data_IF_178125208458
#
_entry.id   IF_178125208458
#
_cell.length_a   1.000
_cell.length_b   1.000
_cell.length_c   1.000
_cell.angle_alpha   90.00
_cell.angle_beta   90.00
_cell.angle_gamma   90.00
#
_symmetry.space_group_name_H-M   'P 1'
#
loop_
_entity.id
_entity.type
_entity.pdbx_description
1 polymer ?
#
# COMPACT_ATOMS: atom_id res chain seq x y z
N UNK A 1 1.39 -20.18 -0.20
CA UNK A 1 0.69 -18.37 -0.09
C UNK A 1 -0.42 -18.36 0.12
N UNK A 2 -0.91 -17.46 0.89
CA UNK A 2 -2.06 -17.34 0.97
C UNK A 2 -2.77 -16.57 0.06
N UNK A 3 -3.63 -16.35 -1.13
CA UNK A 3 -4.45 -15.48 -1.46
C UNK A 3 -4.79 -14.36 -0.91
N UNK A 4 -5.14 -13.41 -0.69
CA UNK A 4 -6.02 -12.68 0.35
C UNK A 4 -6.45 -11.63 -0.43
N UNK A 5 -8.54 -11.75 -0.58
CA UNK A 5 -8.75 -11.31 -1.45
C UNK A 5 -9.10 -9.78 -0.72
N UNK A 6 -9.22 -9.12 -2.14
CA UNK A 6 -9.21 -7.30 -1.47
C UNK A 6 -10.53 -6.86 -1.05
N UNK A 7 -11.15 -6.33 -0.43
CA UNK A 7 -10.21 -5.59 0.20
C UNK A 7 -9.47 -5.69 1.57
N UNK A 8 -7.65 -5.54 1.21
CA UNK A 8 -7.02 -6.11 3.05
C UNK A 8 -7.07 -4.86 3.93
N UNK A 9 -7.69 -5.12 5.21
CA UNK A 9 -7.27 -4.03 6.30
C UNK A 9 -6.24 -4.29 6.96
N UNK A 10 -5.41 -3.27 7.30
CA UNK A 10 -4.00 -3.37 7.53
C UNK A 10 -3.82 -1.80 8.88
N UNK A 11 -4.01 -2.44 10.55
CA UNK A 11 -3.55 -1.65 11.10
C UNK A 11 -2.09 -1.45 11.72
N UNK A 12 -1.44 -2.24 11.30
CA UNK A 12 0.39 -2.31 11.72
C UNK A 12 1.00 -1.55 11.02
N UNK A 13 1.27 -0.66 12.09
CA UNK A 13 1.93 0.89 11.51
C UNK A 13 3.32 1.03 10.50
N UNK A 14 4.20 -0.66 10.58
CA UNK A 14 5.15 -0.56 9.66
C UNK A 14 4.19 -0.92 8.13
N UNK A 15 3.53 -1.38 8.50
CA UNK A 15 2.85 -1.95 7.22
C UNK A 15 1.85 -0.99 6.72
N UNK A 16 1.11 -0.31 7.09
CA UNK A 16 0.76 1.14 6.39
C UNK A 16 1.81 1.98 6.40
N UNK A 17 3.00 2.28 6.23
CA UNK A 17 4.14 2.65 5.79
C UNK A 17 4.52 2.50 4.48
N UNK A 18 4.32 0.61 4.36
CA UNK A 18 4.73 0.53 3.47
C UNK A 18 3.87 0.53 2.46
N UNK A 19 2.73 0.12 2.88
CA UNK A 19 1.34 0.95 1.27
C UNK A 19 1.29 1.95 1.72
N UNK A 20 1.39 3.10 2.16
CA UNK A 20 1.82 4.25 2.26
C UNK A 20 2.82 4.92 0.44
N UNK A 21 4.21 3.99 1.02
CA UNK A 21 5.05 4.63 -0.05
C UNK A 21 4.82 3.76 -1.75
N UNK A 22 3.90 2.47 -1.27
CA UNK A 22 3.61 1.59 -2.27
C UNK A 22 2.20 2.10 -3.06
N UNK A 23 1.39 3.52 -2.08
CA UNK A 23 0.49 4.23 -2.98
C UNK A 23 1.38 5.34 -3.76
N UNK A 24 2.05 5.81 -2.94
CA UNK A 24 2.96 7.26 -3.72
C UNK A 24 3.45 7.03 -4.80
N UNK A 25 3.85 5.53 -5.22
CA UNK A 25 4.25 5.28 -6.33
C UNK A 25 3.57 5.11 -7.17
N UNK A 26 2.49 4.20 -7.15
CA UNK A 26 1.01 4.12 -8.21
C UNK A 26 1.26 2.67 -7.85
N UNK A 27 1.89 1.21 -7.13
CA UNK A 27 2.15 0.63 -7.17
C UNK A 27 0.57 -0.62 -6.79
N UNK A 28 0.27 0.34 -5.71
CA UNK A 28 -0.98 0.31 -5.50
C UNK A 28 -2.38 1.00 -5.04
N UNK A 29 -3.51 0.86 -4.67
CA UNK A 29 -4.98 1.39 -4.72
C UNK A 29 -5.20 1.33 -3.31
N UNK A 30 -5.01 2.31 -2.65
CA UNK A 30 -5.46 2.12 -1.11
C UNK A 30 -6.07 3.49 -0.84
N UNK A 31 -6.39 3.16 0.33
CA UNK A 31 -6.85 4.60 1.32
C UNK A 31 -6.19 4.12 2.56
N UNK A 32 -6.13 5.33 2.72
CA UNK A 32 -4.98 5.22 4.12
C UNK A 32 -5.39 6.60 5.05
N UNK A 33 -5.95 6.53 6.36
CA UNK A 33 -6.60 7.47 7.45
C UNK A 33 -5.32 7.30 8.86
N UNK A 34 -4.61 9.05 8.58
CA UNK A 34 -5.10 10.10 8.13
C UNK A 34 -4.87 10.05 6.57
N UNK A 35 -5.54 11.28 5.80
CA UNK A 35 -4.94 11.19 4.25
C UNK A 35 -3.48 11.30 4.09
N UNK A 36 -3.10 10.52 3.10
CA UNK A 36 -1.66 10.45 2.44
C UNK A 36 -1.17 11.92 2.70
N UNK A 37 -0.56 12.30 2.92
CA UNK A 37 0.32 14.24 2.90
C UNK A 37 1.77 13.70 2.43
N UNK A 38 2.21 13.49 1.43
CA UNK A 38 3.52 13.54 0.71
C UNK A 38 4.34 14.83 1.09
N UNK A 39 3.72 15.61 1.64
CA UNK A 39 4.83 17.16 1.98
C UNK A 39 4.81 17.14 3.23
N UNK A 40 4.28 16.15 4.30
CA UNK A 40 5.14 15.76 5.74
C UNK A 40 5.49 14.58 6.13
N UNK A 41 6.02 13.69 7.07
CA UNK A 41 7.19 12.69 7.14
C UNK A 41 5.59 11.98 7.66
N UNK A 42 6.25 10.48 6.83
CA UNK A 42 4.83 9.19 6.69
C UNK A 42 5.46 8.75 8.32
N UNK A 43 4.39 9.21 9.42
CA UNK A 43 4.55 8.63 10.56
C UNK A 43 3.54 8.36 11.19
N UNK A 44 2.35 9.12 11.02
CA UNK A 44 0.89 9.11 12.15
C UNK A 44 0.23 8.58 11.67
N UNK A 45 -0.07 7.56 10.48
CA UNK A 45 -0.81 6.64 10.05
C UNK A 45 -1.36 5.62 10.94
N UNK A 46 -2.88 5.53 10.99
CA UNK A 46 -3.53 4.89 11.88
C UNK A 46 -3.95 3.75 11.31
N UNK A 47 -4.07 3.48 10.11
CA UNK A 47 -4.96 2.51 9.05
C UNK A 47 -5.16 2.26 7.85
N UNK A 48 -4.70 0.90 6.47
CA UNK A 48 -4.93 1.87 5.40
C UNK A 48 -5.90 0.32 5.16
N UNK A 49 -5.96 0.44 3.92
CA UNK A 49 -7.50 -0.46 3.06
C UNK A 49 -6.94 -0.47 1.51
N UNK A 50 -6.38 -1.68 1.45
CA UNK A 50 -5.78 -1.71 0.31
C UNK A 50 -6.88 -2.46 -1.05
N UNK A 51 -7.21 -1.65 -2.05
CA UNK A 51 -8.39 -2.27 -2.94
C UNK A 51 -8.01 -3.32 -4.00
N UNK A 52 -6.58 -2.76 -4.28
CA UNK A 52 -6.20 -3.83 -5.51
C UNK A 52 -4.41 -3.44 -5.38
N UNK A 53 -3.78 -3.95 -6.19
CA UNK A 53 -2.01 -3.68 -6.74
C UNK A 53 -2.57 -3.55 -8.61
N UNK A 54 -2.49 -2.52 -8.94
CA UNK A 54 -2.30 -2.17 -10.09
C UNK A 54 -1.41 -2.91 -11.19
N UNK A 55 -1.91 -2.67 -12.23
CA UNK A 55 -0.99 -3.39 -13.53
C UNK A 55 1.17 -2.84 -13.30
N UNK A 56 1.51 -1.79 -13.28
CA UNK A 56 2.76 -1.46 -12.69
C UNK A 56 3.06 -1.97 -11.29
N UNK A 57 2.38 -2.34 -10.45
CA UNK A 57 3.00 -3.22 -9.17
C UNK A 57 3.30 -4.41 -9.67
N UNK A 58 2.11 -5.13 -10.40
CA UNK A 58 1.71 -6.17 -10.73
C UNK A 58 3.42 -6.07 -11.90
N UNK A 59 3.70 -5.78 -12.56
CA UNK A 59 4.92 -5.71 -13.27
C UNK A 59 6.25 -5.51 -12.18
N UNK A 60 6.34 -4.48 -11.51
CA UNK A 60 7.18 -4.57 -10.44
C UNK A 60 7.48 -5.85 -9.70
N UNK A 61 6.71 -6.64 -9.25
CA UNK A 61 6.55 -7.79 -8.56
C UNK A 61 6.99 -8.99 -9.52
N UNK A 62 6.73 -8.83 -10.99
CA UNK A 62 6.95 -9.92 -12.02
C UNK A 62 8.68 -9.46 -12.29
N UNK A 63 9.43 -8.40 -12.30
CA UNK A 63 10.07 -8.28 -12.87
C UNK A 63 11.49 -8.36 -11.58
N UNK A 64 10.92 -8.39 -9.92
CA UNK A 64 11.75 -8.67 -8.93
C UNK A 64 12.03 -9.94 -8.87
N UNK A 65 10.71 -10.93 -8.89
CA UNK A 65 10.47 -11.98 -8.46
C UNK A 65 9.99 -13.26 -9.71
N UNK A 66 10.38 -12.93 -10.83
CA UNK A 66 10.24 -13.34 -11.94
C UNK A 66 10.90 -14.22 -12.86
#
# INVERSE_FOLDING_TARGET
MEHASFPVHVRDPEVIQAIAVLTALGCVEAEISPPLDLRRSFGDYESAVVKKITPEGINELAMEYG
#
